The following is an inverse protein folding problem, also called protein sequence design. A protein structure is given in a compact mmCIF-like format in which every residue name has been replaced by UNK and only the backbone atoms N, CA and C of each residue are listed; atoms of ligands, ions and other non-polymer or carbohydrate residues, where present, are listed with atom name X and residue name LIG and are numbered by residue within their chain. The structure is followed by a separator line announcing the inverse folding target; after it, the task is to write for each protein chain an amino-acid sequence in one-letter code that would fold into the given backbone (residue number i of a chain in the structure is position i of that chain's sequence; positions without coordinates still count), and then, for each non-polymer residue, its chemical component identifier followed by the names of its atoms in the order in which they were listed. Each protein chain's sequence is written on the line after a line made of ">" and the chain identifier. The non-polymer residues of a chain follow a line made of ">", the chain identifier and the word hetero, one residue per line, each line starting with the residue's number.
data_IF_108648630164
#
_entry.id   IF_108648630164
#
_cell.length_a   1.000
_cell.length_b   1.000
_cell.length_c   1.000
_cell.angle_alpha   90.00
_cell.angle_beta   90.00
_cell.angle_gamma   90.00
#
_symmetry.space_group_name_H-M   'P 1'
#
loop_
_entity.id
_entity.type
_entity.pdbx_description
1 polymer ?
#
# COMPACT_ATOMS: atom_id res chain seq x y z
N UNK A 1 -3.39 -15.04 9.05
CA UNK A 1 -3.84 -14.69 10.33
C UNK A 1 -2.72 -13.95 11.01
N UNK A 2 -3.09 -12.94 11.28
CA UNK A 2 -2.57 -11.71 11.90
C UNK A 2 -1.79 -11.89 13.50
N UNK A 3 -0.65 -12.11 13.86
CA UNK A 3 -0.04 -12.42 15.34
C UNK A 3 -0.76 -11.37 16.23
N UNK A 4 -1.03 -11.86 17.29
CA UNK A 4 -1.63 -10.80 18.48
C UNK A 4 -0.23 -9.90 19.00
N UNK A 5 0.99 -10.53 18.70
CA UNK A 5 1.60 -9.49 19.04
C UNK A 5 1.92 -8.41 18.48
N UNK A 6 1.80 -8.56 17.04
CA UNK A 6 1.61 -7.52 15.44
C UNK A 6 0.59 -6.46 16.04
N UNK A 7 -0.42 -6.50 16.53
CA UNK A 7 -1.63 -6.09 16.92
C UNK A 7 -1.29 -5.08 17.78
N UNK A 8 -0.99 -5.78 19.22
CA UNK A 8 -0.50 -5.15 20.44
C UNK A 8 0.69 -4.07 20.19
N UNK A 9 1.56 -4.50 19.59
CA UNK A 9 2.61 -3.54 18.93
C UNK A 9 2.16 -2.03 17.71
N UNK A 10 1.46 -2.55 17.02
CA UNK A 10 0.76 -1.44 15.99
C UNK A 10 -0.12 -0.25 17.30
N UNK A 11 -0.64 -0.76 17.74
CA UNK A 11 -2.01 0.08 18.86
C UNK A 11 -0.62 0.80 19.71
N UNK A 12 0.12 -0.03 20.25
CA UNK A 12 0.99 0.89 21.22
C UNK A 12 2.03 1.82 20.34
N UNK A 13 2.25 1.79 18.90
CA UNK A 13 3.03 2.65 17.91
C UNK A 13 2.01 3.57 17.75
N UNK A 14 0.49 3.65 17.64
CA UNK A 14 -0.13 4.42 17.21
C UNK A 14 -0.31 5.57 18.32
N UNK A 15 -0.83 5.02 19.67
CA UNK A 15 -0.73 5.65 21.06
C UNK A 15 0.20 6.74 21.51
N UNK A 16 1.65 5.87 21.15
CA UNK A 16 2.52 6.74 21.90
C UNK A 16 3.01 8.02 20.79
N UNK A 17 2.75 7.86 19.19
CA UNK A 17 3.16 8.45 18.55
C UNK A 17 1.81 10.26 18.60
N UNK A 18 0.77 9.47 19.22
CA UNK A 18 -0.34 10.77 19.19
C UNK A 18 -0.41 11.21 20.90
N UNK A 19 0.17 10.52 21.38
CA UNK A 19 0.82 11.35 22.64
C UNK A 19 1.84 12.50 22.69
N UNK A 20 2.87 11.45 21.75
CA UNK A 20 3.97 12.60 21.90
C UNK A 20 3.82 14.07 20.93
N UNK A 21 2.80 13.54 20.03
CA UNK A 21 1.98 14.72 19.51
C UNK A 21 1.25 15.69 20.33
N UNK A 22 0.48 15.36 21.14
CA UNK A 22 -0.11 16.43 21.95
C UNK A 22 0.45 17.49 22.64
N UNK A 23 1.63 16.44 22.98
CA UNK A 23 2.62 17.38 24.00
C UNK A 23 3.83 18.67 23.15
N UNK A 24 3.10 18.64 22.31
CA UNK A 24 4.00 19.52 21.56
C UNK A 24 2.98 20.71 20.91
N UNK A 25 2.80 21.10 21.47
CA UNK A 25 1.71 22.38 21.00
C UNK A 25 2.17 23.47 20.24
N UNK A 26 1.93 23.51 19.38
CA UNK A 26 2.03 24.01 18.41
C UNK A 26 1.52 23.74 16.89
N UNK A 27 1.30 24.71 16.23
CA UNK A 27 0.44 24.01 14.65
C UNK A 27 1.87 23.78 13.48
N UNK A 28 1.28 22.37 13.49
CA UNK A 28 2.36 21.90 12.44
C UNK A 28 2.91 22.09 11.41
N UNK A 29 4.05 23.02 11.25
CA UNK A 29 4.85 22.92 9.94
C UNK A 29 4.58 21.37 9.32
N UNK A 30 4.61 21.56 7.95
CA UNK A 30 4.67 20.44 6.82
C UNK A 30 5.44 19.41 7.50
N UNK A 31 5.48 18.42 8.37
CA UNK A 31 5.48 17.15 9.04
C UNK A 31 5.36 16.22 8.44
N UNK A 32 6.14 15.21 7.87
CA UNK A 32 5.65 13.92 7.44
C UNK A 32 4.52 13.23 8.13
N UNK A 33 3.68 12.95 7.22
CA UNK A 33 1.70 12.34 7.96
C UNK A 33 1.89 11.02 8.52
N UNK A 34 1.05 11.71 9.37
CA UNK A 34 1.28 10.57 10.83
C UNK A 34 1.38 8.90 10.69
N UNK A 35 0.30 8.62 9.53
CA UNK A 35 0.22 7.39 8.98
C UNK A 35 1.44 7.01 8.44
N UNK A 36 2.57 7.62 7.62
CA UNK A 36 3.52 7.39 7.59
C UNK A 36 4.66 7.18 8.48
N UNK A 37 4.61 7.47 9.45
CA UNK A 37 5.41 7.69 10.83
C UNK A 37 5.41 6.72 11.58
N UNK A 38 3.74 6.69 11.57
CA UNK A 38 3.13 5.03 12.60
C UNK A 38 3.42 3.97 11.99
N UNK A 39 4.17 3.79 10.27
CA UNK A 39 3.83 2.71 9.55
C UNK A 39 5.46 2.81 10.10
N UNK A 40 6.40 3.64 9.97
CA UNK A 40 7.69 3.32 10.24
C UNK A 40 8.19 3.01 11.21
N UNK A 41 7.61 3.45 12.83
CA UNK A 41 7.92 2.70 13.72
C UNK A 41 7.27 1.57 14.16
N UNK A 42 5.95 1.51 13.42
CA UNK A 42 5.66 -0.50 13.57
C UNK A 42 6.52 -1.23 13.22
N UNK A 43 7.00 -0.87 11.92
CA UNK A 43 8.34 -1.33 11.05
C UNK A 43 9.60 -1.99 12.02
N UNK A 44 9.78 -0.84 12.44
CA UNK A 44 11.24 -0.72 13.76
C UNK A 44 11.20 0.96 14.60
N UNK A 45 10.85 0.40 15.33
CA UNK A 45 11.00 1.30 16.78
C UNK A 45 12.05 2.45 16.68
N UNK A 46 13.11 1.48 16.50
CA UNK A 46 14.72 2.67 16.47
C UNK A 46 14.48 3.88 14.88
N UNK A 47 14.75 4.95 15.82
CA UNK A 47 14.55 5.93 14.32
C UNK A 47 16.01 6.55 13.86
N UNK A 48 17.01 5.74 14.56
CA UNK A 48 18.27 5.69 13.85
C UNK A 48 18.16 4.76 12.68
N UNK A 49 17.40 3.93 12.56
CA UNK A 49 17.09 3.05 10.81
C UNK A 49 16.12 3.84 9.87
N UNK A 50 15.31 4.85 10.32
CA UNK A 50 14.53 5.59 9.63
C UNK A 50 15.58 6.60 8.49
N UNK A 51 14.65 6.54 7.65
CA UNK A 51 15.23 7.97 5.97
C UNK A 51 16.93 7.89 5.88
N UNK A 52 16.86 6.39 5.72
CA UNK A 52 18.57 6.25 5.55
C UNK A 52 18.76 6.40 4.04
N UNK A 53 19.92 7.30 3.79
CA UNK A 53 20.69 7.39 2.48
C UNK A 53 21.31 6.02 1.77
N UNK A 54 20.64 5.67 0.78
CA UNK A 54 21.01 4.10 0.38
C UNK A 54 22.20 4.85 -1.25
N UNK A 55 22.96 4.48 -1.16
CA UNK A 55 23.69 4.83 -2.23
C UNK A 55 24.03 3.69 -2.95
N UNK A 56 24.53 3.58 -4.29
CA UNK A 56 25.32 2.27 -5.42
C UNK A 56 26.32 1.66 -4.69
N UNK A 57 26.66 0.52 -4.28
CA UNK A 57 27.56 -0.08 -4.18
C UNK A 57 28.81 -0.42 -4.90
N UNK A 58 29.48 0.15 -3.99
CA UNK A 58 31.27 0.82 -4.04
C UNK A 58 31.40 2.06 -4.44
N UNK A 59 30.24 2.90 -4.71
CA UNK A 59 30.47 4.24 -4.62
C UNK A 59 30.59 5.68 -3.84
N UNK A 60 31.39 6.53 -4.13
CA UNK A 60 31.70 7.51 -3.64
C UNK A 60 30.51 8.25 -3.06
N UNK A 61 30.51 8.72 -1.73
CA UNK A 61 28.96 9.58 -1.47
C UNK A 61 28.59 10.59 -2.04
N UNK A 62 29.02 11.18 -3.33
CA UNK A 62 28.49 12.18 -4.47
C UNK A 62 27.61 11.53 -5.58
N UNK A 63 27.73 10.20 -5.34
CA UNK A 63 26.66 9.65 -6.22
C UNK A 63 25.38 9.97 -5.72
N UNK A 64 24.11 9.97 -6.81
CA UNK A 64 22.89 10.22 -6.88
C UNK A 64 22.46 8.83 -6.18
N UNK A 65 21.86 8.68 -4.81
CA UNK A 65 21.21 7.43 -3.82
C UNK A 65 19.56 7.80 -4.07
N UNK A 66 18.87 6.98 -3.24
CA UNK A 66 17.78 7.10 -2.55
C UNK A 66 17.40 6.78 -0.69
N UNK A 67 16.94 7.71 -0.53
CA UNK A 67 16.20 7.47 1.06
C UNK A 67 15.43 6.79 1.17
N UNK A 68 15.92 5.48 1.88
CA UNK A 68 14.90 4.34 2.40
C UNK A 68 14.35 5.05 3.43
N UNK A 69 12.86 4.61 3.24
CA UNK A 69 11.88 4.82 4.37
C UNK A 69 12.23 4.48 6.24
N UNK A 70 12.89 3.02 5.83
CA UNK A 70 13.78 1.83 7.09
C UNK A 70 14.43 1.48 6.28
N UNK A 71 15.66 1.30 7.22
CA UNK A 71 16.88 -0.18 6.92
C UNK A 71 17.03 -0.67 8.39
N UNK A 72 16.81 -1.85 8.34
CA UNK A 72 17.05 -2.62 9.39
C UNK A 72 18.02 -4.08 8.85
N UNK A 73 18.92 -3.79 9.56
CA UNK A 73 19.91 -4.71 9.21
C UNK A 73 20.47 -5.02 7.24
N UNK A 74 20.05 -5.73 6.48
CA UNK A 74 19.90 -6.01 5.33
C UNK A 74 18.25 -5.67 4.48
N UNK A 75 17.30 -5.30 5.48
CA UNK A 75 16.24 -5.36 5.09
C UNK A 75 16.00 -3.70 4.66
N UNK A 76 15.42 -2.90 3.49
CA UNK A 76 14.96 -2.03 3.28
C UNK A 76 13.31 -2.46 3.52
N UNK A 77 12.66 -1.48 3.85
CA UNK A 77 11.24 -1.24 4.21
C UNK A 77 11.08 0.02 3.39
N UNK A 78 9.72 0.02 2.40
CA UNK A 78 9.37 1.29 1.43
C UNK A 78 7.82 1.51 1.90
N UNK A 79 7.12 2.41 2.55
CA UNK A 79 5.63 2.57 3.10
C UNK A 79 5.12 3.68 2.15
N UNK A 80 4.52 3.06 1.37
CA UNK A 80 3.85 3.69 0.06
C UNK A 80 1.89 3.66 0.71
N UNK A 81 2.25 4.68 0.77
CA UNK A 81 0.55 4.67 1.39
C UNK A 81 -0.49 5.93 -0.19
N UNK A 82 -0.19 5.74 -0.83
CA UNK A 82 -0.74 5.74 -2.48
C UNK A 82 -0.38 4.64 -3.62
N UNK A 83 -0.34 5.05 -4.26
CA UNK A 83 -0.19 4.23 -5.59
C UNK A 83 0.97 4.00 -5.62
N UNK A 84 1.93 2.77 -6.32
CA UNK A 84 3.20 2.35 -6.14
C UNK A 84 3.95 2.56 -7.40
N UNK A 85 3.30 3.17 -8.51
CA UNK A 85 4.04 3.36 -9.42
C UNK A 85 5.15 4.48 -9.11
N UNK A 86 5.31 5.04 -8.29
CA UNK A 86 5.97 6.40 -7.84
C UNK A 86 7.46 5.44 -6.96
N UNK A 87 7.42 4.38 -6.55
CA UNK A 87 8.32 3.46 -6.11
C UNK A 87 9.53 2.84 -6.94
N UNK A 88 8.86 2.78 -8.65
CA UNK A 88 9.69 1.80 -9.91
C UNK A 88 10.90 2.47 -9.94
N UNK A 89 11.23 3.55 -9.52
CA UNK A 89 13.03 3.63 -10.13
C UNK A 89 13.75 3.82 -8.92
N UNK A 90 12.85 3.56 -7.56
CA UNK A 90 13.49 3.25 -6.45
C UNK A 90 13.94 2.03 -6.07
N UNK A 91 12.99 1.12 -6.52
CA UNK A 91 13.15 -0.21 -6.48
C UNK A 91 13.71 -1.03 -7.25
N UNK A 92 13.80 -0.59 -8.85
CA UNK A 92 15.02 -0.31 -9.62
C UNK A 92 16.03 -0.24 -9.23
N UNK A 93 16.66 0.69 -8.09
CA UNK A 93 17.74 1.10 -7.70
C UNK A 93 17.98 0.00 -7.28
N UNK A 94 17.06 0.24 -6.03
CA UNK A 94 17.83 -0.91 -4.67
C UNK A 94 18.35 -2.12 -5.26
N UNK A 95 16.91 -3.05 -6.46
CA UNK A 95 17.11 -4.42 -7.00
C UNK A 95 18.43 -4.37 -7.93
N UNK A 96 19.00 -3.73 -8.80
CA UNK A 96 20.70 -3.43 -9.40
C UNK A 96 21.24 -2.78 -9.19
N UNK A 97 21.88 -1.62 -7.53
CA UNK A 97 22.59 -1.06 -7.45
C UNK A 97 23.21 -1.58 -6.00
N UNK A 98 22.47 -2.60 -5.58
CA UNK A 98 22.61 -2.57 -4.07
C UNK A 98 22.51 -4.63 -3.72
N UNK A 99 22.79 -5.13 -2.83
CA UNK A 99 22.29 -6.73 -1.89
C UNK A 99 21.28 -6.37 -1.30
N UNK A 100 20.73 -5.12 -0.62
CA UNK A 100 19.75 -5.17 -0.17
C UNK A 100 17.79 -6.06 -0.22
N UNK A 101 17.79 -6.76 0.69
CA UNK A 101 16.07 -7.25 0.55
C UNK A 101 15.31 -5.91 0.53
N UNK A 102 14.14 -5.76 0.05
CA UNK A 102 13.29 -4.81 -0.15
C UNK A 102 11.74 -5.15 -0.04
N UNK A 103 11.26 -4.79 1.26
CA UNK A 103 9.94 -5.22 1.14
C UNK A 103 8.94 -3.59 1.46
N UNK A 104 8.22 -3.46 0.57
CA UNK A 104 6.81 -2.41 -0.08
C UNK A 104 5.69 -2.78 0.95
N UNK A 105 5.29 -2.16 1.75
CA UNK A 105 4.33 -2.02 2.84
C UNK A 105 3.36 -0.95 2.55
N UNK A 106 2.06 -1.16 1.54
CA UNK A 106 1.22 -0.70 2.18
C UNK A 106 -0.11 -0.63 2.47
N UNK A 107 -0.53 0.13 3.10
CA UNK A 107 -1.54 0.39 4.22
C UNK A 107 -3.43 0.38 3.62
N UNK A 108 -3.98 -0.45 3.64
CA UNK A 108 -5.06 -0.93 3.44
C UNK A 108 -6.55 -0.41 4.36
N UNK A 109 -6.82 0.52 3.89
CA UNK A 109 -8.34 1.00 4.69
C UNK A 109 -9.38 0.37 4.54
N UNK A 110 -9.43 -1.09 5.13
CA UNK A 110 -10.85 -1.78 5.35
C UNK A 110 -11.99 -1.12 5.59
N UNK A 111 -11.98 -0.02 6.65
CA UNK A 111 -12.87 0.33 7.28
C UNK A 111 -12.40 2.01 7.79
N UNK A 112 -13.17 3.34 7.37
CA UNK A 112 -12.42 4.33 7.27
C UNK A 112 -13.84 5.61 8.04
N UNK A 113 -13.30 6.06 9.22
CA UNK A 113 -14.23 7.43 9.30
C UNK A 113 -13.36 8.31 8.59
N UNK A 114 -14.48 9.20 7.88
CA UNK A 114 -14.21 10.49 7.87
C UNK A 114 -14.20 11.74 8.72
N UNK A 115 -13.68 12.45 8.96
CA UNK A 115 -14.04 13.53 9.97
C UNK A 115 -14.12 14.70 8.72
N UNK A 116 -14.91 15.14 9.09
CA UNK A 116 -15.07 16.95 8.19
C UNK A 116 -15.18 17.84 9.38
N UNK A 117 -13.25 18.76 9.59
CA UNK A 117 -13.10 19.93 10.67
C UNK A 117 -13.50 21.18 10.01
N UNK A 118 -14.28 22.03 10.84
CA UNK A 118 -14.32 23.54 10.26
C UNK A 118 -13.13 24.11 10.25
N UNK A 119 -12.59 25.28 9.31
CA UNK A 119 -11.43 25.60 8.68
C UNK A 119 -11.50 26.97 9.44
N UNK A 120 -11.92 27.21 10.55
CA UNK A 120 -11.76 28.09 11.20
C UNK A 120 -11.81 28.10 12.98
N UNK A 121 -11.98 26.92 13.55
CA UNK A 121 -12.00 26.40 14.77
C UNK A 121 -10.90 25.50 15.19
N UNK A 122 -11.11 24.12 14.07
CA UNK A 122 -10.53 23.02 14.01
C UNK A 122 -12.04 21.92 14.64
N UNK A 123 -12.96 22.47 14.99
CA UNK A 123 -14.30 21.55 15.52
C UNK A 123 -14.74 20.72 14.57
N UNK A 124 -15.27 19.70 14.89
CA UNK A 124 -15.73 18.49 14.48
C UNK A 124 -17.37 18.78 13.97
N UNK A 125 -17.05 18.96 12.52
CA UNK A 125 -18.58 19.31 11.93
C UNK A 125 -19.15 18.22 11.75
N UNK A 126 -18.39 17.02 11.24
CA UNK A 126 -19.27 15.84 10.93
C UNK A 126 -18.40 15.17 10.80
N UNK A 127 -18.85 13.86 11.16
CA UNK A 127 -18.18 12.37 10.76
C UNK A 127 -18.93 11.44 10.41
N UNK A 128 -18.37 10.72 9.36
CA UNK A 128 -19.61 9.64 8.51
C UNK A 128 -18.15 8.09 8.18
N UNK A 129 -18.87 6.93 7.92
CA UNK A 129 -18.43 5.98 7.42
C UNK A 129 -17.80 6.08 6.27
N UNK A 130 -16.61 6.41 5.73
CA UNK A 130 -16.45 5.88 4.12
C UNK A 130 -17.07 4.78 3.29
N UNK A 131 -17.83 4.92 2.70
CA UNK A 131 -18.47 4.10 1.05
C UNK A 131 -17.15 3.51 0.72
N UNK A 132 -16.18 3.69 0.83
CA UNK A 132 -14.47 2.92 -0.21
C UNK A 132 -14.03 2.17 0.76
N UNK A 133 -14.07 1.05 0.80
CA UNK A 133 -13.61 -0.53 1.24
C UNK A 133 -12.62 -0.65 0.28
N UNK A 134 -11.07 -0.46 1.00
CA UNK A 134 -10.09 -1.14 -0.16
C UNK A 134 -10.01 -2.92 0.57
N UNK A 135 -9.63 -3.68 -0.55
CA UNK A 135 -9.84 -5.12 -0.21
C UNK A 135 -8.44 -5.36 -0.56
N UNK A 136 -7.83 -6.82 -0.43
CA UNK A 136 -6.52 -7.37 -0.49
C UNK A 136 -6.53 -7.35 -2.20
N UNK A 137 -7.27 -7.50 -3.01
CA UNK A 137 -7.40 -8.09 -4.56
C UNK A 137 -7.30 -6.81 -5.15
N UNK A 138 -7.58 -5.27 -4.40
CA UNK A 138 -7.01 -3.77 -4.93
C UNK A 138 -5.63 -3.66 -5.44
N UNK A 139 -4.92 -4.35 -4.12
CA UNK A 139 -3.29 -4.22 -4.73
C UNK A 139 -2.75 -5.13 -5.67
N UNK A 140 -3.84 -6.11 -6.88
CA UNK A 140 -2.99 -6.62 -8.13
C UNK A 140 -3.18 -5.55 -9.35
N UNK A 141 -3.98 -4.68 -9.44
CA UNK A 141 -3.49 -3.51 -10.50
C UNK A 141 -2.84 -2.86 -9.77
N UNK A 142 -2.26 -1.93 -8.72
CA UNK A 142 -1.49 -1.53 -8.00
C UNK A 142 0.09 -2.36 -8.23
N UNK A 143 0.19 -3.31 -8.00
CA UNK A 143 1.65 -4.11 -8.38
C UNK A 143 1.19 -4.37 -9.77
N UNK A 144 0.61 -4.01 -10.92
CA UNK A 144 0.89 -3.95 -12.29
C UNK A 144 1.65 -2.62 -12.59
N UNK A 145 1.76 -1.56 -12.11
CA UNK A 145 3.04 -0.60 -12.08
C UNK A 145 4.15 -1.28 -12.19
N UNK A 146 4.60 -1.78 -11.37
CA UNK A 146 6.10 -2.92 -10.52
C UNK A 146 6.19 -4.25 -11.24
N UNK A 147 5.20 -4.38 -12.26
CA UNK A 147 4.77 -5.80 -12.83
C UNK A 147 6.65 -6.40 -13.43
N UNK A 148 7.80 -5.77 -13.88
CA UNK A 148 8.76 -6.01 -14.19
C UNK A 148 9.70 -6.65 -12.91
N UNK A 149 9.67 -6.60 -12.01
CA UNK A 149 10.44 -6.70 -10.72
C UNK A 149 9.34 -7.44 -9.92
N UNK A 150 8.16 -8.07 -10.49
CA UNK A 150 7.27 -9.42 -9.86
C UNK A 150 8.13 -10.67 -10.16
N UNK A 151 7.98 -11.33 -8.54
CA UNK A 151 9.00 -12.66 -8.52
C UNK A 151 10.41 -12.73 -8.46
N UNK A 152 10.96 -11.49 -8.33
CA UNK A 152 12.39 -10.79 -8.05
C UNK A 152 12.47 -11.66 -5.95
N UNK A 153 13.08 -12.40 -5.90
CA UNK A 153 13.36 -13.02 -4.65
C UNK A 153 13.49 -12.13 -3.43
N UNK A 154 14.67 -10.95 -3.87
CA UNK A 154 14.73 -9.26 -2.64
C UNK A 154 13.56 -8.41 -2.70
N UNK A 155 12.47 -8.53 -3.33
CA UNK A 155 11.13 -7.79 -3.34
C UNK A 155 10.36 -8.88 -2.90
N UNK A 156 9.42 -8.45 -2.09
CA UNK A 156 8.67 -8.64 -0.82
C UNK A 156 7.32 -7.16 -1.15
N UNK A 157 5.87 -8.06 -1.36
CA UNK A 157 4.93 -6.80 -0.87
C UNK A 157 3.94 -7.06 0.12
N UNK A 158 4.03 -6.33 0.90
CA UNK A 158 3.08 -6.76 2.36
C UNK A 158 1.89 -5.44 2.54
N UNK A 159 0.61 -5.65 2.32
CA UNK A 159 -0.91 -5.39 2.60
C UNK A 159 -1.35 -5.13 4.15
N UNK A 160 -1.01 -3.95 4.77
CA UNK A 160 -1.63 -3.92 6.03
C UNK A 160 -3.02 -3.42 6.16
N UNK A 161 -3.84 -4.44 6.55
CA UNK A 161 -5.22 -4.28 6.22
C UNK A 161 -5.84 -3.68 7.85
N UNK A 162 -5.64 -1.99 7.61
CA UNK A 162 -6.08 -1.23 8.35
C UNK A 162 -7.18 -0.68 8.59
N UNK A 163 -8.40 -0.29 10.04
CA UNK A 163 -9.01 0.52 10.37
C UNK A 163 -8.17 2.09 10.37
N UNK A 164 -8.58 3.28 9.89
CA UNK A 164 -8.51 4.56 10.08
C UNK A 164 -9.39 5.32 10.25
N UNK A 165 -9.39 6.67 10.35
CA UNK A 165 -9.56 7.95 10.48
C UNK A 165 -8.98 8.94 9.85
N UNK A 166 -9.57 9.63 8.58
CA UNK A 166 -9.32 10.39 7.95
C UNK A 166 -10.00 11.84 8.52
N UNK A 167 -9.11 12.62 8.58
CA UNK A 167 -9.61 14.12 8.66
C UNK A 167 -9.76 14.77 7.61
N UNK A 168 -10.47 15.81 7.37
CA UNK A 168 -10.64 17.04 6.44
C UNK A 168 -11.39 18.07 6.94
N UNK A 169 -10.27 19.25 6.06
CA UNK A 169 -10.48 20.37 6.38
C UNK A 169 -11.79 21.10 5.41
N UNK A 170 -12.62 21.85 6.01
CA UNK A 170 -14.16 22.24 5.30
C UNK A 170 -15.19 21.19 5.26
N UNK A 171 -16.09 21.27 4.52
CA UNK A 171 -17.80 20.35 3.99
C UNK A 171 -16.93 19.98 2.63
N UNK A 172 -18.15 18.62 2.32
CA UNK A 172 -18.10 17.89 1.16
C UNK A 172 -18.89 18.44 -0.15
N UNK A 173 -19.23 19.77 0.08
CA UNK A 173 -20.67 20.65 -0.39
C UNK A 173 -20.11 21.86 -0.94
N UNK A 174 -18.94 22.30 -1.20
CA UNK A 174 -18.21 23.73 -1.32
C UNK A 174 -17.73 23.15 -2.94
N UNK A 175 -17.78 24.56 -3.48
CA UNK A 175 -16.82 24.48 -5.25
C UNK A 175 -15.23 23.61 -4.95
N UNK A 176 -14.94 23.70 -3.83
CA UNK A 176 -13.42 23.29 -3.97
C UNK A 176 -13.36 21.85 -3.23
N UNK A 177 -14.31 21.64 -2.48
CA UNK A 177 -14.54 20.30 -1.86
C UNK A 177 -13.76 20.51 -0.67
N UNK A 178 -13.92 19.42 0.34
CA UNK A 178 -12.84 19.12 1.61
C UNK A 178 -11.64 18.91 1.47
N UNK A 179 -10.51 19.89 1.86
CA UNK A 179 -9.12 19.22 1.64
C UNK A 179 -8.53 18.03 2.57
N UNK A 180 -7.90 17.48 2.54
CA UNK A 180 -7.72 16.10 2.86
C UNK A 180 -6.27 16.60 4.00
N UNK A 181 -6.08 16.18 5.24
CA UNK A 181 -5.82 16.93 5.86
C UNK A 181 -4.61 15.82 6.66
N UNK A 182 -5.05 14.77 7.47
CA UNK A 182 -4.61 14.02 7.88
C UNK A 182 -5.09 12.25 7.93
N UNK A 183 -4.24 11.34 8.32
CA UNK A 183 -4.88 9.81 8.15
C UNK A 183 -4.56 9.02 9.39
N UNK A 184 -4.99 8.52 10.23
CA UNK A 184 -4.67 8.20 11.30
C UNK A 184 -4.84 6.70 11.08
N UNK A 185 -4.29 5.45 11.47
CA UNK A 185 -4.55 4.14 11.50
C UNK A 185 -5.17 3.80 13.01
N UNK A 186 -6.04 3.09 13.35
CA UNK A 186 -6.95 2.99 14.69
C UNK A 186 -6.41 1.32 14.78
N UNK A 187 -6.55 0.78 14.26
CA UNK A 187 -5.94 -1.10 14.41
C UNK A 187 -5.65 -1.48 12.94
N UNK A 188 -4.76 -2.52 13.58
CA UNK A 188 -4.41 -3.11 12.26
C UNK A 188 -5.15 -4.37 12.59
N UNK A 189 -6.22 -5.16 11.70
CA UNK A 189 -7.08 -5.81 11.50
C UNK A 189 -5.88 -7.17 10.62
N UNK A 190 -5.20 -7.34 10.00
CA UNK A 190 -5.18 -8.35 8.85
C UNK A 190 -3.63 -7.51 8.41
N UNK A 191 -2.92 -9.00 8.14
CA UNK A 191 -1.40 -8.85 7.36
C UNK A 191 -1.62 -9.49 6.34
N UNK A 192 -1.59 -9.11 5.18
CA UNK A 192 -1.92 -9.97 3.30
C UNK A 192 -0.44 -9.96 2.51
N UNK A 193 0.30 -10.82 2.64
CA UNK A 193 1.63 -10.98 1.95
C UNK A 193 1.50 -11.19 0.32
N UNK A 194 2.27 -10.49 -0.46
CA UNK A 194 2.10 -10.92 -2.17
C UNK A 194 3.68 -11.52 -2.63
N UNK A 195 4.19 -12.24 -2.44
CA UNK A 195 5.76 -12.29 -2.54
C UNK A 195 5.42 -13.69 -3.42
N UNK A 196 4.80 -14.92 -3.42
CA UNK A 196 5.10 -16.24 -3.58
C UNK A 196 3.32 -16.45 -5.19
N UNK A 197 3.77 -16.56 -5.91
CA UNK A 197 2.04 -17.46 -6.69
C UNK A 197 1.25 -17.65 -5.97
N UNK A 198 1.30 -18.50 -4.60
CA UNK A 198 0.65 -18.86 -3.60
C UNK A 198 -0.62 -17.92 -2.91
N UNK A 199 0.54 -16.96 -3.16
CA UNK A 199 -0.38 -16.06 -1.83
C UNK A 199 -1.91 -15.03 -3.34
N UNK A 200 -1.47 -15.10 -4.51
CA UNK A 200 -2.17 -14.67 -5.54
C UNK A 200 -3.62 -15.46 -5.53
N UNK A 201 -3.56 -16.96 -5.71
CA UNK A 201 -4.41 -17.97 -5.72
C UNK A 201 -5.94 -17.73 -5.31
N UNK A 202 -6.06 -16.99 -4.33
CA UNK A 202 -7.49 -16.41 -3.39
C UNK A 202 -8.17 -15.27 -3.92
N UNK A 203 -7.06 -14.60 -5.10
CA UNK A 203 -7.77 -13.23 -5.93
C UNK A 203 -8.38 -14.10 -6.95
N UNK A 204 -8.26 -15.26 -7.75
CA UNK A 204 -8.60 -15.72 -8.91
C UNK A 204 -10.34 -15.96 -8.47
N UNK A 205 -10.90 -15.46 -8.92
CA UNK A 205 -12.53 -15.74 -8.75
C UNK A 205 -13.15 -17.68 -8.56
N UNK A 206 -13.65 -18.20 -7.82
CA UNK A 206 -14.54 -19.40 -8.03
C UNK A 206 -15.35 -19.37 -9.16
N UNK A 207 -15.53 -20.45 -9.65
CA UNK A 207 -16.46 -20.74 -10.57
C UNK A 207 -16.31 -19.89 -11.88
N UNK A 208 -15.22 -19.33 -12.24
CA UNK A 208 -14.68 -18.89 -13.88
C UNK A 208 -14.64 -20.55 -14.98
N UNK A 209 -15.29 -20.21 -15.98
CA UNK A 209 -14.98 -20.99 -17.27
C UNK A 209 -13.87 -21.58 -17.42
N UNK A 210 -13.39 -22.82 -17.90
CA UNK A 210 -11.93 -23.39 -18.14
C UNK A 210 -11.71 -22.28 -19.30
N UNK A 211 -12.38 -21.15 -20.19
CA UNK A 211 -11.77 -20.30 -20.74
C UNK A 211 -12.22 -19.10 -20.89
N UNK A 212 -12.40 -17.95 -20.50
CA UNK A 212 -12.64 -16.84 -19.96
C UNK A 212 -12.14 -15.87 -20.55
N UNK A 213 -12.73 -14.73 -20.72
CA UNK A 213 -12.56 -13.23 -21.82
C UNK A 213 -12.29 -12.64 -20.41
N UNK A 214 -11.28 -11.16 -20.40
CA UNK A 214 -11.32 -10.30 -19.02
C UNK A 214 -12.97 -9.78 -18.72
N UNK A 215 -13.54 -9.60 -19.76
CA UNK A 215 -15.18 -9.24 -18.98
C UNK A 215 -15.42 -10.31 -18.45
N UNK A 216 -15.52 -11.42 -18.31
CA UNK A 216 -15.86 -12.60 -17.19
C UNK A 216 -15.27 -12.47 -16.15
N UNK A 217 -13.67 -12.12 -16.18
CA UNK A 217 -12.88 -12.13 -15.09
C UNK A 217 -13.35 -11.03 -14.14
N UNK A 218 -13.32 -9.84 -15.18
CA UNK A 218 -13.60 -8.89 -14.71
C UNK A 218 -14.88 -8.79 -13.67
N UNK A 219 -15.68 -9.29 -14.25
CA UNK A 219 -17.15 -9.33 -13.44
C UNK A 219 -17.10 -9.98 -12.20
N UNK A 220 -16.63 -11.32 -12.34
CA UNK A 220 -16.40 -12.53 -11.13
C UNK A 220 -15.66 -11.59 -9.94
N UNK A 221 -14.27 -11.35 -10.10
CA UNK A 221 -13.33 -10.77 -9.37
C UNK A 221 -13.80 -9.38 -9.04
N UNK A 222 -14.75 -8.58 -9.37
CA UNK A 222 -15.29 -7.20 -9.37
C UNK A 222 -14.51 -6.17 -9.43
N UNK A 223 -13.69 -6.39 -10.59
CA UNK A 223 -12.53 -4.80 -11.15
C UNK A 223 -13.96 -4.80 -12.29
N UNK A 224 -13.14 -3.28 -12.35
CA UNK A 224 -13.93 -2.18 -13.57
C UNK A 224 -12.70 -1.41 -14.33
N UNK A 225 -12.92 -1.54 -15.78
CA UNK A 225 -12.29 -0.40 -16.58
C UNK A 225 -10.48 -0.91 -16.52
N UNK A 226 -9.98 -0.27 -17.05
CA UNK A 226 -8.39 -0.70 -16.77
C UNK A 226 -7.57 -1.93 -15.75
N UNK A 227 -8.60 -1.96 -14.79
CA UNK A 227 -8.09 -2.65 -13.28
C UNK A 227 -8.22 -4.49 -13.61
N UNK A 228 -9.03 -4.98 -14.66
CA UNK A 228 -9.66 -5.95 -15.07
C UNK A 228 -8.23 -6.45 -15.93
N UNK A 229 -7.71 -5.50 -16.79
CA UNK A 229 -6.54 -5.88 -17.26
C UNK A 229 -5.19 -5.87 -16.90
N UNK A 230 -4.89 -4.92 -15.78
CA UNK A 230 -3.70 -4.44 -14.65
C UNK A 230 -3.89 -5.95 -13.78
N UNK A 231 -4.69 -6.09 -13.38
CA UNK A 231 -5.32 -7.83 -12.58
C UNK A 231 -4.65 -9.00 -12.66
N UNK A 232 -4.87 -9.41 -14.01
CA UNK A 232 -4.92 -10.57 -15.43
C UNK A 232 -3.39 -10.61 -16.19
N UNK A 233 -2.74 -9.34 -16.33
CA UNK A 233 -1.37 -9.06 -16.06
C UNK A 233 -0.67 -9.44 -15.03
N UNK A 234 -0.73 -8.92 -14.10
CA UNK A 234 -0.37 -9.50 -12.57
C UNK A 234 -0.56 -10.83 -12.60
N UNK A 235 -1.44 -11.40 -12.55
CA UNK A 235 -1.77 -13.20 -12.35
C UNK A 235 -1.31 -13.85 -13.25
N UNK A 236 -0.70 -13.73 -14.49
CA UNK A 236 0.00 -13.74 -15.89
C UNK A 236 1.20 -14.23 -15.40
N UNK A 237 2.05 -12.92 -15.09
CA UNK A 237 3.30 -12.78 -14.53
C UNK A 237 3.78 -13.79 -13.46
N UNK A 238 2.11 -14.22 -12.64
CA UNK A 238 2.78 -14.91 -11.55
C UNK A 238 2.64 -16.14 -11.58
N UNK A 239 2.44 -16.78 -12.98
CA UNK A 239 2.33 -18.13 -13.43
C UNK A 239 0.83 -19.05 -13.43
N UNK A 240 -0.36 -18.12 -13.01
CA UNK A 240 -1.26 -18.77 -12.35
C UNK A 240 -3.27 -18.74 -13.28
N UNK A 241 -2.20 -17.80 -14.70
CA UNK A 241 -3.18 -17.43 -15.75
C UNK A 241 -2.24 -17.26 -17.18
N UNK A 242 -3.15 -17.62 -18.10
CA UNK A 242 -2.20 -18.08 -18.94
C UNK A 242 -3.05 -17.35 -20.30
N UNK A 243 -2.88 -16.74 -21.38
CA UNK A 243 -3.89 -16.33 -22.44
C UNK A 243 -4.18 -18.07 -23.05
N UNK A 244 -5.28 -18.01 -23.80
CA UNK A 244 -4.74 -19.23 -24.27
C UNK A 244 -6.07 -19.26 -25.78
N UNK A 245 -6.27 -18.17 -26.21
CA UNK A 245 -7.20 -18.08 -27.60
C UNK A 245 -7.70 -16.39 -27.76
N UNK A 246 -8.93 -16.68 -28.35
CA UNK A 246 -9.94 -16.02 -29.18
C UNK A 246 -10.95 -16.49 -28.83
N UNK A 247 -11.94 -15.62 -28.38
CA UNK A 247 -13.90 -15.55 -28.82
C UNK A 247 -14.24 -14.12 -29.07
N UNK A 248 -14.56 -14.34 -30.71
CA UNK A 248 -14.57 -12.89 -31.50
C UNK A 248 -13.26 -12.52 -31.47
N UNK A 249 -13.56 -11.36 -30.91
CA UNK A 249 -12.47 -10.27 -31.23
C UNK A 249 -11.96 -10.26 -29.73
N UNK A 250 -12.20 -10.65 -28.88
CA UNK A 250 -11.69 -10.92 -27.35
C UNK A 250 -10.70 -12.26 -26.83
N UNK A 251 -10.03 -11.37 -26.43
CA UNK A 251 -8.33 -12.55 -25.85
C UNK A 251 -9.34 -13.80 -24.65
N UNK A 252 -9.22 -14.69 -24.56
CA UNK A 252 -9.59 -15.60 -23.73
C UNK A 252 -8.35 -16.19 -22.76
N UNK A 253 -8.53 -16.63 -21.71
CA UNK A 253 -7.75 -17.13 -20.70
C UNK A 253 -7.90 -18.53 -19.98
N UNK A 254 -7.18 -19.17 -19.67
CA UNK A 254 -7.37 -19.86 -18.59
C UNK A 254 -6.28 -20.00 -17.22
N UNK A 255 -7.12 -20.76 -16.58
CA UNK A 255 -6.34 -20.85 -14.76
C UNK A 255 -5.14 -21.64 -15.07
N UNK A 256 -3.69 -21.89 -14.94
CA UNK A 256 -2.91 -23.08 -14.96
C UNK A 256 -3.04 -24.08 -14.38
#
# INVERSE_FOLDING_TARGET
>A
MIKQSDKIRFERVCRDILLADREREGIGTLNEKKLHTMLKCFVCDDKACHEIKILPQGSEETKRGYVADVLCDCDIFEIQTGHLYPLKNKIKFYLEETDYNVTVIHPMAIKKWVNYMSPQDGTLLRRVISPKKEKPRDMLPELYSLIDFLGNRRLRFRGLMVEAEEFRIGEKSGRRGSQKYERIPTCLVDIVDFNTPADYLEYIPVGLPSSFTAAEFGKAAGYRGIDVYSALKVLIKMGLIRENGKRGRAATYSIV
#
